data_IF_257759460150
#
_entry.id   IF_257759460150
#
_cell.length_a   1.000
_cell.length_b   1.000
_cell.length_c   1.000
_cell.angle_alpha   90.00
_cell.angle_beta   90.00
_cell.angle_gamma   90.00
#
_symmetry.space_group_name_H-M   'P 1'
#
loop_
_entity.id
_entity.type
_entity.pdbx_description
1 polymer ?
#
# COMPACT_ATOMS: atom_id res chain seq x y z
N UNK A 1 -43.50 -11.07 -25.68
CA UNK A 1 -42.51 -11.48 -25.73
C UNK A 1 -41.25 -10.63 -25.16
N UNK A 2 -40.88 -10.52 -23.82
CA UNK A 2 -39.15 -10.15 -23.47
C UNK A 2 -38.28 -10.39 -24.11
N UNK A 3 -37.87 -9.17 -24.73
CA UNK A 3 -36.35 -9.72 -25.66
C UNK A 3 -35.54 -9.15 -24.18
N UNK A 4 -34.80 -10.57 -23.84
CA UNK A 4 -33.61 -9.53 -23.06
C UNK A 4 -32.65 -8.65 -23.75
N UNK A 5 -32.30 -7.42 -22.70
CA UNK A 5 -31.39 -6.49 -23.46
C UNK A 5 -29.78 -7.22 -23.09
N UNK A 6 -29.61 -7.19 -23.94
CA UNK A 6 -27.93 -7.88 -23.92
C UNK A 6 -27.31 -6.54 -23.64
N UNK A 7 -26.73 -6.38 -22.65
CA UNK A 7 -25.58 -5.17 -22.05
C UNK A 7 -24.44 -5.99 -22.83
N UNK A 8 -24.00 -5.25 -23.92
CA UNK A 8 -22.96 -5.47 -24.01
C UNK A 8 -21.70 -4.25 -22.88
N UNK A 9 -20.53 -5.57 -22.17
CA UNK A 9 -20.12 -4.62 -21.46
C UNK A 9 -19.01 -3.51 -22.53
N UNK A 10 -19.79 -2.63 -22.18
CA UNK A 10 -18.93 -1.34 -22.79
C UNK A 10 -17.32 -1.41 -22.32
N UNK A 11 -16.60 -1.15 -23.49
CA UNK A 11 -15.12 -0.40 -23.14
C UNK A 11 -15.28 0.62 -22.18
N UNK A 12 -14.31 0.57 -21.11
CA UNK A 12 -14.37 1.89 -20.14
C UNK A 12 -13.66 2.86 -20.71
N UNK A 13 -14.64 4.03 -20.82
CA UNK A 13 -13.85 4.94 -21.61
C UNK A 13 -13.74 5.87 -19.79
N UNK A 14 -13.04 6.66 -19.79
CA UNK A 14 -12.92 7.77 -18.52
C UNK A 14 -13.54 9.11 -19.06
N UNK A 15 -14.88 9.05 -18.27
CA UNK A 15 -16.18 10.29 -19.01
C UNK A 15 -15.22 11.57 -18.81
N UNK A 16 -16.01 12.17 -19.78
CA UNK A 16 -15.36 13.84 -19.81
C UNK A 16 -15.45 14.58 -18.72
N UNK A 17 -15.89 14.91 -17.69
CA UNK A 17 -16.02 15.23 -16.18
C UNK A 17 -15.09 14.44 -15.53
N UNK A 18 -14.38 13.30 -15.38
CA UNK A 18 -13.55 12.70 -14.59
C UNK A 18 -12.21 13.37 -14.14
N UNK A 19 -12.81 14.45 -12.94
CA UNK A 19 -11.92 15.24 -12.09
C UNK A 19 -11.87 15.64 -10.41
N UNK A 20 -11.07 15.29 -9.90
CA UNK A 20 -11.36 15.50 -8.25
C UNK A 20 -11.29 16.73 -8.69
N UNK A 21 -12.63 17.49 -7.35
CA UNK A 21 -11.71 18.53 -6.73
C UNK A 21 -10.73 18.88 -6.11
N UNK A 22 -10.03 19.77 -6.03
CA UNK A 22 -8.64 19.83 -5.22
C UNK A 22 -8.75 19.10 -3.96
N UNK A 23 -9.57 19.12 -2.89
CA UNK A 23 -10.11 18.69 -1.45
C UNK A 23 -10.02 17.26 -1.83
N UNK A 24 -10.53 16.68 -2.32
CA UNK A 24 -10.78 15.32 -2.98
C UNK A 24 -9.12 14.61 -3.32
N UNK A 25 -8.78 15.31 -4.01
CA UNK A 25 -7.62 14.46 -4.72
C UNK A 25 -6.55 15.22 -3.43
N UNK A 26 -6.03 15.82 -2.04
CA UNK A 26 -5.88 16.18 -1.35
C UNK A 26 -6.14 14.88 -0.05
N UNK A 27 -7.23 14.84 -0.23
CA UNK A 27 -8.10 13.64 0.68
C UNK A 27 -7.87 12.14 0.13
N UNK A 28 -7.65 11.62 -0.85
CA UNK A 28 -7.33 10.85 -1.90
C UNK A 28 -5.83 10.51 -1.50
N UNK A 29 -4.77 11.68 -1.73
CA UNK A 29 -3.51 11.97 -1.58
C UNK A 29 -2.82 11.33 0.19
N UNK A 30 -3.86 12.10 0.78
CA UNK A 30 -3.27 11.61 2.64
C UNK A 30 -4.24 10.25 2.64
N UNK A 31 -5.12 9.61 2.36
CA UNK A 31 -5.62 8.52 2.56
C UNK A 31 -4.34 7.40 1.86
N UNK A 32 -3.96 7.54 0.53
CA UNK A 32 -2.56 6.79 0.07
C UNK A 32 -1.35 6.97 0.88
N UNK A 33 -1.12 8.22 1.10
CA UNK A 33 -0.17 7.82 2.02
C UNK A 33 -0.17 7.57 3.30
N UNK A 34 -0.91 7.37 4.49
CA UNK A 34 -1.29 6.56 5.80
C UNK A 34 -1.38 4.97 5.40
N UNK A 35 -2.00 4.78 4.50
CA UNK A 35 -1.89 3.07 4.49
C UNK A 35 -0.65 2.88 3.83
N UNK A 36 0.06 3.41 2.89
CA UNK A 36 1.76 2.97 2.41
C UNK A 36 2.16 3.33 3.54
N UNK A 37 1.98 4.22 4.71
CA UNK A 37 3.39 4.32 5.54
C UNK A 37 2.74 3.24 6.69
N UNK A 38 1.65 2.56 7.06
CA UNK A 38 1.10 1.95 7.90
C UNK A 38 1.60 0.51 7.39
N UNK A 39 1.27 0.08 5.95
CA UNK A 39 2.11 -1.20 5.36
C UNK A 39 3.53 -1.12 5.22
N UNK A 40 4.24 -0.37 5.74
CA UNK A 40 5.72 0.18 5.62
C UNK A 40 6.28 -0.21 6.98
N UNK A 41 5.36 0.13 8.13
CA UNK A 41 5.35 -0.26 8.95
C UNK A 41 4.97 -1.81 9.91
N UNK A 42 4.13 -1.91 9.20
CA UNK A 42 4.04 -3.51 9.31
C UNK A 42 4.74 -4.74 9.03
N UNK A 43 5.50 -4.29 7.59
CA UNK A 43 6.99 -5.02 7.22
C UNK A 43 8.09 -5.41 7.25
N UNK A 44 8.38 -3.66 7.87
CA UNK A 44 9.70 -3.31 8.34
C UNK A 44 10.01 -4.01 10.15
N UNK A 45 9.05 -4.30 11.16
CA UNK A 45 8.48 -4.93 12.58
C UNK A 45 9.20 -4.21 12.64
N UNK A 46 9.52 -3.97 14.58
CA UNK A 46 9.13 -3.25 15.67
C UNK A 46 10.84 -2.62 15.55
N UNK A 47 10.80 -1.18 16.15
CA UNK A 47 11.98 -0.55 15.64
C UNK A 47 13.25 -1.41 16.78
N UNK A 48 14.53 -1.25 16.42
CA UNK A 48 15.27 -1.64 17.49
C UNK A 48 15.69 -1.28 19.06
N UNK A 49 15.11 -1.68 19.91
CA UNK A 49 15.45 -1.14 21.45
C UNK A 49 16.75 -0.77 21.74
N UNK A 50 17.56 -0.35 22.70
CA UNK A 50 18.69 0.05 23.02
C UNK A 50 19.57 -1.12 23.19
N UNK A 51 18.56 -2.34 23.52
CA UNK A 51 19.75 -3.86 23.72
C UNK A 51 19.60 -4.54 22.57
N UNK A 52 19.06 -4.33 21.65
CA UNK A 52 19.27 -5.46 20.75
C UNK A 52 20.39 -4.80 19.44
N UNK A 53 20.43 -6.48 18.77
CA UNK A 53 21.59 -6.32 17.77
C UNK A 53 20.99 -6.86 16.71
N UNK A 54 21.58 -6.34 15.42
CA UNK A 54 21.36 -7.08 14.41
C UNK A 54 21.79 -7.94 13.41
N UNK A 55 20.73 -8.91 13.18
CA UNK A 55 21.36 -10.11 12.62
C UNK A 55 21.03 -10.64 11.18
N UNK A 56 21.71 -11.16 10.39
CA UNK A 56 21.34 -11.34 8.74
C UNK A 56 20.75 -12.91 9.12
N UNK A 57 19.76 -12.90 8.24
CA UNK A 57 19.51 -14.27 7.55
C UNK A 57 19.56 -15.02 6.92
N UNK A 58 20.43 -14.44 5.99
CA UNK A 58 21.16 -14.50 4.20
C UNK A 58 22.29 -14.64 4.59
N UNK A 59 23.61 -15.42 3.34
CA UNK A 59 24.84 -15.06 3.73
C UNK A 59 24.90 -13.59 2.50
N UNK A 60 23.81 -12.98 1.28
CA UNK A 60 24.37 -12.37 1.22
C UNK A 60 23.77 -10.64 1.68
N UNK A 61 23.47 -10.90 3.21
CA UNK A 61 23.09 -9.94 3.77
C UNK A 61 21.73 -8.57 3.60
N UNK A 62 21.14 -8.69 2.43
CA UNK A 62 19.77 -8.07 2.52
C UNK A 62 18.87 -8.36 3.60
N UNK A 63 18.89 -9.32 3.85
CA UNK A 63 17.50 -9.79 4.87
C UNK A 63 17.98 -10.02 6.32
N UNK A 64 17.47 -9.24 7.19
CA UNK A 64 17.93 -9.33 9.26
C UNK A 64 16.71 -8.94 9.60
N UNK A 65 16.80 -9.14 11.31
CA UNK A 65 15.90 -9.17 12.22
C UNK A 65 17.28 -8.21 13.39
N UNK A 66 16.17 -7.46 14.22
CA UNK A 66 17.00 -7.38 15.13
C UNK A 66 16.50 -8.05 16.59
N UNK A 67 17.10 -8.52 17.19
CA UNK A 67 17.22 -9.62 18.50
C UNK A 67 17.68 -8.96 19.61
N UNK A 68 17.68 -9.56 20.82
CA UNK A 68 18.18 -8.88 22.22
C UNK A 68 19.75 -10.05 21.76
N UNK A 69 20.87 -8.93 22.33
CA UNK A 69 22.45 -9.19 21.96
C UNK A 69 22.98 -10.41 23.17
N UNK A 70 23.38 -11.30 23.10
CA UNK A 70 23.94 -12.17 24.32
C UNK A 70 24.84 -11.59 25.21
#
# INVERSE_FOLDING_TARGET
MVRPVVVRPGRWVRPAGYWWRPGGAIAAGAAIGFVAAATAVAWAGQPPTPNSCWYYTDPSRTRGFWDACP
#
